data_IF_224762300478
#
_entry.id   IF_224762300478
#
_cell.length_a   1.000
_cell.length_b   1.000
_cell.length_c   1.000
_cell.angle_alpha   90.00
_cell.angle_beta   90.00
_cell.angle_gamma   90.00
#
_symmetry.space_group_name_H-M   'P 1'
#
loop_
_entity.id
_entity.type
_entity.pdbx_description
1 polymer ?
#
# COMPACT_ATOMS: atom_id res chain seq x y z
N UNK A 1 -10.59 33.52 3.52
CA UNK A 1 -10.27 32.55 4.65
C UNK A 1 -9.17 33.45 5.52
N UNK A 2 -9.56 33.46 7.10
CA UNK A 2 -8.09 34.77 7.33
C UNK A 2 -7.39 34.31 8.14
N UNK A 3 -6.17 34.78 8.04
CA UNK A 3 -4.85 34.27 8.44
C UNK A 3 -4.67 33.29 9.49
N UNK A 4 -5.92 33.64 10.90
CA UNK A 4 -5.86 32.73 11.95
C UNK A 4 -5.58 31.58 11.00
N UNK A 5 -6.18 30.82 10.58
CA UNK A 5 -6.31 29.16 10.03
C UNK A 5 -5.14 28.74 9.71
N UNK A 6 -4.09 29.58 8.82
CA UNK A 6 -2.77 29.09 8.89
C UNK A 6 -1.52 29.15 10.09
N UNK A 7 -1.81 29.50 11.04
CA UNK A 7 -0.46 29.44 11.82
C UNK A 7 -0.88 28.57 13.15
N UNK A 8 -2.31 27.82 12.96
CA UNK A 8 -2.56 26.66 13.63
C UNK A 8 -2.48 25.19 12.81
N UNK A 9 -2.19 25.09 11.86
CA UNK A 9 -2.00 23.69 11.04
C UNK A 9 -0.34 23.16 11.67
N UNK A 10 -0.62 22.41 11.95
CA UNK A 10 0.33 21.27 12.65
C UNK A 10 0.69 19.72 11.63
N UNK A 11 -0.41 19.52 10.73
CA UNK A 11 -0.16 18.49 10.25
C UNK A 11 -0.28 18.35 8.74
N UNK A 12 0.50 18.34 7.92
CA UNK A 12 0.31 18.59 6.28
C UNK A 12 -0.01 17.36 5.50
N UNK A 13 -0.57 16.82 4.70
CA UNK A 13 -0.90 15.91 3.62
C UNK A 13 0.36 16.17 2.43
N UNK A 14 1.56 15.61 2.27
CA UNK A 14 2.46 15.42 1.34
C UNK A 14 1.77 15.57 0.00
N UNK A 15 0.47 14.49 -0.43
CA UNK A 15 0.02 14.26 -1.59
C UNK A 15 -0.52 15.81 -2.35
N UNK A 16 -1.13 16.56 -1.62
CA UNK A 16 -1.76 17.68 -1.84
C UNK A 16 -1.22 18.89 -1.30
N UNK A 17 -0.17 18.57 -0.30
CA UNK A 17 0.62 20.15 0.50
C UNK A 17 -0.34 20.87 1.16
N UNK A 18 -1.76 20.16 1.51
CA UNK A 18 -2.49 21.04 2.46
C UNK A 18 -2.07 20.74 3.82
N UNK A 19 -2.23 21.93 4.80
CA UNK A 19 -2.36 21.68 5.92
C UNK A 19 -3.63 21.45 6.93
N UNK A 20 -3.45 20.75 7.96
CA UNK A 20 -4.85 20.95 9.16
C UNK A 20 -4.29 20.73 10.30
N UNK A 21 -5.25 20.91 11.33
CA UNK A 21 -5.26 21.17 12.95
C UNK A 21 -5.16 20.00 13.34
N UNK A 22 -5.60 18.78 12.75
CA UNK A 22 -5.47 17.23 13.09
C UNK A 22 -6.37 16.49 11.71
N UNK A 23 -5.81 15.30 11.54
CA UNK A 23 -6.52 14.60 10.72
C UNK A 23 -7.85 13.83 11.20
N UNK A 24 -8.47 13.42 10.53
CA UNK A 24 -9.83 12.67 11.02
C UNK A 24 -9.58 11.68 11.78
N UNK A 25 -9.95 10.74 12.49
CA UNK A 25 -10.41 9.00 13.20
C UNK A 25 -10.45 8.13 12.09
N UNK A 26 -10.38 7.22 12.11
CA UNK A 26 -9.99 6.17 10.72
C UNK A 26 -10.15 5.00 11.73
N UNK A 27 -10.82 3.57 11.26
CA UNK A 27 -10.63 2.14 11.91
C UNK A 27 -11.72 1.13 11.91
N UNK A 28 -11.80 0.12 11.54
CA UNK A 28 -12.64 -0.60 12.02
C UNK A 28 -12.40 -1.65 12.99
N UNK A 29 -13.56 -1.58 14.06
CA UNK A 29 -13.27 -2.12 15.49
C UNK A 29 -12.32 -0.67 16.61
N UNK A 30 -10.76 -1.07 15.86
CA UNK A 30 -10.21 -0.18 16.98
C UNK A 30 -9.50 1.53 16.17
N UNK A 31 -10.65 2.28 16.36
CA UNK A 31 -10.49 3.70 15.92
C UNK A 31 -9.09 4.66 16.16
N UNK A 32 -8.24 4.61 15.62
CA UNK A 32 -7.31 5.57 15.53
C UNK A 32 -7.63 7.10 15.45
N UNK A 33 -7.06 7.73 16.22
CA UNK A 33 -7.12 9.12 15.82
C UNK A 33 -6.65 9.92 15.21
N UNK A 34 -6.79 10.66 14.67
CA UNK A 34 -5.29 11.86 13.32
C UNK A 34 -4.77 11.27 12.34
N UNK A 35 -5.63 9.77 12.03
CA UNK A 35 -4.78 9.74 10.94
C UNK A 35 -5.22 9.41 9.51
N UNK A 36 -6.69 9.61 9.45
CA UNK A 36 -7.46 10.21 8.22
C UNK A 36 -6.99 11.90 7.20
N UNK A 37 -6.71 11.58 6.65
CA UNK A 37 -6.12 13.36 5.91
C UNK A 37 -7.70 13.65 5.22
N UNK A 38 -8.24 14.85 5.67
CA UNK A 38 -9.40 15.23 5.39
C UNK A 38 -9.46 15.93 4.06
N UNK A 39 -8.23 16.07 3.23
CA UNK A 39 -8.57 16.42 1.32
C UNK A 39 -8.30 14.65 0.37
N UNK A 40 -7.58 13.73 1.11
CA UNK A 40 -7.25 13.23 0.10
C UNK A 40 -7.97 11.83 0.56
N UNK A 41 -7.79 11.84 1.92
CA UNK A 41 -8.50 10.65 2.39
C UNK A 41 -7.01 9.66 2.47
N UNK A 42 -6.09 10.27 2.46
CA UNK A 42 -4.94 9.02 2.77
C UNK A 42 -4.56 9.12 4.27
N UNK A 43 -4.51 7.61 4.32
CA UNK A 43 -4.05 7.03 5.67
C UNK A 43 -1.96 7.25 5.63
N UNK A 44 -1.78 7.19 6.42
CA UNK A 44 -0.42 6.99 6.66
C UNK A 44 0.63 6.32 5.80
N UNK A 45 0.36 5.09 5.78
CA UNK A 45 0.91 3.88 4.43
C UNK A 45 0.90 4.60 2.91
N UNK A 46 -0.02 6.05 3.21
CA UNK A 46 -0.41 6.53 1.50
C UNK A 46 0.25 7.43 0.89
N UNK A 47 0.89 7.98 2.62
CA UNK A 47 1.42 9.80 2.68
C UNK A 47 3.19 8.78 2.68
N UNK A 48 3.29 7.65 3.16
CA UNK A 48 4.73 7.00 3.12
C UNK A 48 4.77 6.77 1.70
N UNK A 49 4.05 5.85 1.10
CA UNK A 49 3.94 5.42 -0.32
C UNK A 49 4.54 6.56 -1.38
N UNK A 50 3.38 8.00 -1.08
CA UNK A 50 3.75 8.33 -1.88
C UNK A 50 4.93 9.64 -1.62
N UNK A 51 5.54 9.77 -0.77
CA UNK A 51 6.62 10.60 -0.36
C UNK A 51 8.29 9.57 -1.23
N UNK A 52 7.88 8.20 -0.83
CA UNK A 52 8.54 7.03 -1.80
C UNK A 52 8.98 7.26 -2.80
N UNK A 53 7.71 7.32 -4.09
CA UNK A 53 7.36 7.38 -5.68
C UNK A 53 7.66 8.60 -5.58
N UNK A 54 7.62 9.92 -5.09
CA UNK A 54 8.24 11.44 -4.80
C UNK A 54 9.56 11.23 -4.99
N UNK A 55 9.98 10.70 -4.40
CA UNK A 55 11.68 10.78 -4.12
C UNK A 55 12.99 10.01 -4.53
N UNK A 56 12.26 8.66 -5.01
CA UNK A 56 13.03 7.79 -4.44
C UNK A 56 13.11 7.00 -6.06
N UNK A 57 12.14 7.22 -6.42
CA UNK A 57 11.86 6.69 -8.05
C UNK A 57 11.71 7.42 -9.44
N UNK A 58 11.47 7.27 -10.61
CA UNK A 58 11.38 8.29 -11.71
C UNK A 58 9.60 7.95 -11.86
N UNK A 59 8.63 7.67 -10.92
CA UNK A 59 7.76 7.25 -11.28
C UNK A 59 6.72 8.35 -11.72
N UNK A 60 6.98 9.21 -11.48
CA UNK A 60 6.46 10.91 -11.89
C UNK A 60 7.13 11.77 -13.10
N UNK A 61 7.88 10.73 -13.68
CA UNK A 61 8.85 11.68 -14.79
C UNK A 61 9.06 10.40 -15.79
N UNK A 62 9.34 9.43 -15.69
CA UNK A 62 9.26 8.44 -16.63
C UNK A 62 8.13 7.84 -17.32
N UNK A 63 8.31 7.22 -19.05
CA UNK A 63 6.95 6.61 -19.20
C UNK A 63 7.17 4.93 -18.92
N UNK A 64 5.72 4.70 -17.81
CA UNK A 64 5.73 3.76 -17.23
C UNK A 64 4.45 3.21 -17.48
N UNK A 65 4.38 1.74 -17.46
CA UNK A 65 3.10 0.93 -17.67
C UNK A 65 2.88 0.43 -16.27
N UNK A 66 1.69 0.79 -15.27
CA UNK A 66 1.87 0.93 -14.11
C UNK A 66 0.55 -0.58 -13.87
N UNK A 67 0.52 -1.21 -12.75
CA UNK A 67 -0.22 -2.37 -12.67
C UNK A 67 -0.63 -1.68 -11.29
N UNK A 68 -2.04 -1.42 -10.82
CA UNK A 68 -2.24 -1.19 -9.56
C UNK A 68 -3.50 -1.91 -8.92
N UNK A 69 -3.21 -3.37 -8.10
CA UNK A 69 -4.08 -3.83 -7.53
C UNK A 69 -5.38 -3.37 -6.48
N UNK A 70 -6.45 -3.65 -6.53
CA UNK A 70 -7.26 -2.80 -5.72
C UNK A 70 -6.82 -1.17 -5.39
N UNK A 71 -7.05 -0.70 -6.40
CA UNK A 71 -6.62 0.98 -6.20
C UNK A 71 -7.16 2.05 -5.11
N UNK A 72 -6.14 1.83 -4.28
CA UNK A 72 -6.48 2.89 -3.50
C UNK A 72 -6.92 4.41 -3.71
N UNK A 73 -7.73 5.28 -3.14
CA UNK A 73 -8.99 6.10 -3.52
C UNK A 73 -7.81 7.53 -3.63
N UNK A 74 -6.92 7.88 -2.16
CA UNK A 74 -5.93 8.63 -2.21
C UNK A 74 -5.04 9.05 -3.86
N UNK A 75 -5.09 7.91 -4.43
CA UNK A 75 -3.86 7.89 -5.59
C UNK A 75 -4.60 7.65 -6.74
N UNK A 76 -5.83 7.41 -7.27
CA UNK A 76 -6.39 6.68 -8.37
C UNK A 76 -6.60 7.65 -9.58
N UNK A 77 -7.21 8.81 -8.76
CA UNK A 77 -7.62 10.11 -9.60
C UNK A 77 -6.18 10.64 -10.01
N UNK A 78 -4.99 10.85 -9.53
CA UNK A 78 -3.56 11.23 -9.62
C UNK A 78 -3.16 10.34 -10.53
N UNK A 79 -3.09 9.19 -10.47
CA UNK A 79 -2.40 8.46 -11.15
C UNK A 79 -2.54 8.42 -12.70
N UNK A 80 -3.73 8.32 -12.78
CA UNK A 80 -4.66 8.57 -13.98
C UNK A 80 -4.42 9.87 -15.00
N UNK A 81 -4.05 10.70 -14.08
CA UNK A 81 -4.00 12.20 -14.19
C UNK A 81 -2.71 12.62 -14.60
N UNK A 82 -1.34 11.13 -14.80
CA UNK A 82 0.22 11.17 -14.72
C UNK A 82 0.23 10.70 -16.47
N UNK A 83 0.34 12.32 -17.29
CA UNK A 83 0.62 12.01 -18.75
C UNK A 83 1.66 10.57 -19.20
N UNK A 84 2.63 10.42 -17.95
CA UNK A 84 3.71 9.64 -18.19
C UNK A 84 3.59 8.50 -18.12
N UNK A 85 2.46 8.00 -17.07
CA UNK A 85 1.77 7.10 -16.99
C UNK A 85 0.72 5.88 -17.83
N UNK A 86 1.00 4.85 -18.13
CA UNK A 86 -0.20 4.21 -18.95
C UNK A 86 -0.69 3.19 -17.59
N UNK A 87 -1.46 3.75 -16.61
CA UNK A 87 -2.02 3.31 -15.49
C UNK A 87 -3.23 2.63 -15.81
N UNK A 88 -2.92 0.86 -15.34
CA UNK A 88 -4.34 0.26 -15.51
C UNK A 88 -4.82 -0.64 -13.75
N UNK A 89 -5.89 -0.62 -13.79
CA UNK A 89 -6.46 -0.83 -12.52
C UNK A 89 -7.04 -2.67 -12.55
N UNK A 90 -6.81 -3.15 -11.16
CA UNK A 90 -7.61 -4.49 -11.07
C UNK A 90 -8.27 -4.25 -9.82
N UNK A 91 -9.20 -5.47 -10.03
CA UNK A 91 -9.87 -5.55 -8.46
C UNK A 91 -11.08 -6.64 -9.43
N UNK A 92 -11.41 -7.23 -7.80
CA UNK A 92 -12.11 -8.56 -8.19
C UNK A 92 -13.33 -7.84 -7.75
N UNK A 93 -13.65 -7.12 -7.27
CA UNK A 93 -15.30 -6.72 -7.09
C UNK A 93 -15.65 -5.16 -7.22
N UNK A 94 -14.65 -4.17 -7.39
CA UNK A 94 -14.84 -2.89 -7.83
C UNK A 94 -15.12 -2.31 -8.89
N UNK A 95 -16.42 -1.67 -9.68
CA UNK A 95 -16.65 -1.53 -10.97
C UNK A 95 -15.79 -0.35 -11.28
N UNK A 96 -14.75 0.37 -10.51
CA UNK A 96 -14.06 1.36 -10.98
C UNK A 96 -12.90 0.75 -11.56
N UNK A 97 -12.53 -0.58 -11.41
CA UNK A 97 -11.42 -1.25 -11.86
C UNK A 97 -11.04 -0.87 -13.31
N UNK A 98 -9.99 -0.58 -13.89
CA UNK A 98 -10.38 -1.16 -15.43
C UNK A 98 -10.47 -2.58 -15.83
N UNK A 99 -9.86 -3.73 -14.91
CA UNK A 99 -10.07 -4.85 -15.56
C UNK A 99 -10.46 -5.49 -14.18
N UNK A 100 -11.61 -6.87 -14.22
CA UNK A 100 -11.94 -6.99 -13.18
C UNK A 100 -11.58 -8.51 -13.36
N UNK A 101 -10.45 -9.14 -12.20
CA UNK A 101 -9.86 -10.04 -12.51
C UNK A 101 -9.91 -10.09 -10.73
N UNK A 102 -9.13 -11.69 -10.87
CA UNK A 102 -8.25 -12.52 -9.44
C UNK A 102 -7.13 -11.89 -9.10
N UNK A 103 -6.78 -11.61 -8.26
CA UNK A 103 -4.97 -11.56 -8.21
C UNK A 103 -4.30 -12.95 -8.16
N UNK A 104 -5.26 -14.23 -7.93
CA UNK A 104 -4.43 -15.69 -8.40
C UNK A 104 -4.19 -16.10 -9.59
N UNK A 105 -5.33 -15.09 -10.80
CA UNK A 105 -5.52 -15.84 -12.05
C UNK A 105 -5.51 -14.75 -13.08
N UNK A 106 -4.35 -13.43 -13.15
CA UNK A 106 -4.55 -12.37 -13.63
C UNK A 106 -4.47 -12.46 -14.80
N UNK A 107 -5.28 -11.45 -15.81
CA UNK A 107 -5.55 -11.84 -17.02
C UNK A 107 -4.37 -10.99 -18.19
N UNK A 108 -3.37 -10.97 -17.38
CA UNK A 108 -2.12 -10.31 -18.31
C UNK A 108 -0.80 -10.89 -18.72
N UNK A 109 -0.08 -10.61 -19.84
CA UNK A 109 0.70 -11.00 -20.34
C UNK A 109 2.00 -11.09 -19.55
N UNK A 110 3.29 -12.54 -19.90
CA UNK A 110 3.91 -12.29 -18.63
C UNK A 110 5.12 -11.01 -18.62
N UNK A 111 5.94 -10.38 -18.04
CA UNK A 111 6.58 -9.17 -18.43
C UNK A 111 6.16 -8.21 -18.69
N UNK A 112 5.10 -7.73 -18.47
CA UNK A 112 4.08 -6.66 -19.09
C UNK A 112 4.15 -5.32 -18.61
N UNK A 113 4.49 -5.23 -16.99
CA UNK A 113 4.02 -4.28 -16.72
C UNK A 113 5.37 -3.48 -15.87
N UNK A 114 5.73 -2.38 -16.11
CA UNK A 114 7.17 -1.81 -14.99
C UNK A 114 7.22 -1.61 -14.24
N UNK A 115 5.91 -1.23 -13.61
CA UNK A 115 5.61 -1.01 -11.92
C UNK A 115 4.27 -2.10 -11.84
N UNK A 116 3.96 -2.46 -10.37
CA UNK A 116 2.61 -2.92 -9.58
C UNK A 116 3.17 -2.95 -8.24
N UNK A 117 1.82 -2.10 -8.09
CA UNK A 117 1.43 -1.72 -6.55
C UNK A 117 0.29 -2.77 -6.16
N UNK A 118 0.10 -3.50 -4.87
CA UNK A 118 -0.80 -4.39 -4.48
C UNK A 118 -0.88 -3.70 -3.02
N UNK A 119 -1.47 -2.86 -2.48
CA UNK A 119 -1.36 -2.49 -1.25
C UNK A 119 -2.17 -2.98 0.25
N UNK A 120 -2.23 -3.74 0.90
CA UNK A 120 -3.61 -3.97 2.29
C UNK A 120 -4.63 -5.21 1.06
N UNK A 121 -3.97 -6.44 0.28
CA UNK A 121 -4.72 -6.98 -0.09
C UNK A 121 -4.23 -8.23 -0.03
N UNK A 122 -3.02 -8.56 -0.34
CA UNK A 122 -2.73 -9.99 0.35
C UNK A 122 -3.07 -10.55 1.50
N UNK A 123 -3.58 -10.06 2.91
CA UNK A 123 -4.05 -10.28 3.53
C UNK A 123 -5.19 -11.03 3.44
N UNK A 124 -6.05 -10.40 2.54
CA UNK A 124 -7.32 -10.84 2.72
C UNK A 124 -7.33 -12.19 1.38
N UNK A 125 -6.19 -12.63 0.73
CA UNK A 125 -6.52 -13.72 -0.22
C UNK A 125 -6.08 -15.20 0.71
N UNK A 126 -6.39 -16.37 0.04
CA UNK A 126 -6.20 -17.65 0.39
C UNK A 126 -4.76 -18.06 0.16
N UNK A 127 -4.89 -18.46 -0.75
CA UNK A 127 -3.38 -18.26 -1.83
C UNK A 127 -2.98 -17.12 -1.92
N UNK A 128 -2.23 -16.68 -1.18
CA UNK A 128 -1.46 -15.81 -1.01
C UNK A 128 -0.07 -16.02 -2.08
N UNK A 129 0.75 -17.30 -1.67
CA UNK A 129 1.42 -17.30 -2.84
C UNK A 129 1.34 -17.80 -3.82
N UNK A 130 0.50 -17.95 -4.92
CA UNK A 130 -0.36 -18.00 -6.32
C UNK A 130 -0.59 -16.47 -6.08
N UNK A 131 -0.85 -15.42 -5.42
CA UNK A 131 -1.30 -14.20 -5.67
C UNK A 131 0.05 -13.22 -6.15
N UNK A 132 1.31 -13.87 -5.22
CA UNK A 132 2.99 -13.32 -5.12
C UNK A 132 3.37 -13.47 -6.64
N UNK A 133 2.92 -14.85 -7.10
CA UNK A 133 3.45 -15.66 -8.34
C UNK A 133 2.76 -14.98 -9.51
N UNK A 134 1.33 -14.33 -9.26
CA UNK A 134 1.10 -13.83 -10.34
C UNK A 134 2.04 -12.53 -10.49
N UNK A 135 2.00 -11.78 -9.25
CA UNK A 135 2.39 -10.27 -9.18
C UNK A 135 3.85 -10.36 -9.94
N UNK A 136 4.98 -11.35 -9.69
CA UNK A 136 6.03 -11.20 -10.10
C UNK A 136 5.77 -12.34 -11.93
N UNK A 137 4.95 -12.75 -12.67
CA UNK A 137 4.68 -13.05 -13.76
C UNK A 137 4.30 -11.81 -14.45
N UNK A 138 3.82 -11.18 -14.05
CA UNK A 138 3.48 -9.69 -14.94
C UNK A 138 4.21 -8.42 -14.65
N UNK A 139 5.21 -8.88 -13.69
CA UNK A 139 6.25 -7.34 -13.55
C UNK A 139 7.28 -7.53 -14.39
N UNK A 140 7.57 -6.75 -15.14
CA UNK A 140 8.83 -7.13 -16.45
C UNK A 140 10.16 -8.03 -15.56
N UNK A 141 11.34 -8.23 -16.20
CA UNK A 141 12.44 -7.93 -16.07
C UNK A 141 13.01 -6.28 -15.56
N UNK A 142 13.93 -6.05 -14.53
CA UNK A 142 13.76 -5.12 -14.15
C UNK A 142 13.10 -3.58 -13.63
N UNK A 143 12.03 -4.20 -13.67
CA UNK A 143 10.98 -3.74 -13.00
C UNK A 143 10.65 -3.88 -11.47
N UNK A 144 9.64 -2.87 -10.97
CA UNK A 144 9.69 -3.20 -9.64
C UNK A 144 7.96 -2.62 -8.74
N UNK A 145 8.46 -3.79 -8.01
CA UNK A 145 6.89 -3.54 -7.08
C UNK A 145 6.83 -2.92 -5.65
N UNK A 146 5.66 -2.95 -5.11
CA UNK A 146 5.39 -2.24 -3.72
C UNK A 146 4.29 -3.11 -3.43
N UNK A 147 4.48 -4.36 -2.27
CA UNK A 147 3.28 -5.20 -1.79
C UNK A 147 2.86 -5.27 -0.11
N UNK A 148 2.79 -3.45 0.10
CA UNK A 148 1.95 -3.58 1.46
C UNK A 148 1.29 -4.07 1.88
N UNK A 149 1.40 -5.04 3.00
CA UNK A 149 0.28 -5.36 3.91
C UNK A 149 0.54 -5.31 5.33
N UNK A 150 -0.49 -5.34 6.15
CA UNK A 150 -0.45 -5.49 7.62
C UNK A 150 -0.03 -6.20 8.47
N UNK A 151 1.69 -5.36 9.08
CA UNK A 151 2.75 -6.65 9.29
C UNK A 151 3.17 -6.07 10.78
N UNK A 152 2.93 -7.30 11.62
CA UNK A 152 3.38 -7.05 13.03
C UNK A 152 4.69 -7.48 12.90
N UNK A 153 5.61 -6.49 13.28
CA UNK A 153 6.86 -5.88 13.46
C UNK A 153 7.49 -7.13 14.27
N UNK A 154 6.95 -7.36 15.59
CA UNK A 154 7.30 -7.95 16.93
C UNK A 154 6.98 -9.78 16.39
N UNK A 155 6.25 -10.01 15.34
CA UNK A 155 6.57 -11.27 14.90
C UNK A 155 7.29 -11.96 14.10
N UNK A 156 7.64 -12.71 14.82
CA UNK A 156 8.74 -13.32 13.60
C UNK A 156 8.17 -14.23 12.60
N UNK A 157 7.27 -15.23 12.44
CA UNK A 157 6.27 -15.92 11.88
C UNK A 157 5.01 -15.21 11.21
N UNK A 158 4.77 -15.29 10.59
CA UNK A 158 2.88 -15.24 9.66
C UNK A 158 1.87 -16.12 10.30
N UNK A 159 0.99 -15.39 10.65
CA UNK A 159 -0.03 -16.70 11.48
C UNK A 159 -1.02 -16.73 10.54
N UNK A 160 -1.20 -17.99 9.78
CA UNK A 160 -2.76 -17.74 9.42
C UNK A 160 -3.23 -19.54 10.01
N UNK A 161 -4.84 -19.30 9.66
CA UNK A 161 -5.44 -20.68 10.25
C UNK A 161 -6.68 -20.77 9.87
N UNK A 162 -6.84 -21.63 8.71
CA UNK A 162 -7.58 -22.11 7.51
C UNK A 162 -9.10 -22.45 8.11
N UNK A 163 -9.02 -23.05 9.27
CA UNK A 163 -10.35 -23.20 10.32
C UNK A 163 -11.02 -22.24 10.59
N UNK A 164 -10.06 -20.99 11.24
CA UNK A 164 -11.07 -19.32 11.61
C UNK A 164 -11.66 -19.10 10.42
N UNK A 165 -13.17 -19.39 10.23
CA UNK A 165 -14.26 -18.56 8.83
C UNK A 165 -15.34 -18.01 9.53
N UNK A 166 -15.70 -17.86 11.05
CA UNK A 166 -16.22 -16.71 11.46
C UNK A 166 -15.86 -15.52 11.17
N UNK A 167 -16.84 -14.12 10.66
CA UNK A 167 -16.31 -13.21 10.54
C UNK A 167 -15.48 -12.61 11.57
N UNK A 168 -16.49 -12.87 13.06
CA UNK A 168 -16.22 -11.72 14.06
C UNK A 168 -14.66 -12.51 14.92
N UNK A 169 -15.07 -13.73 14.80
CA UNK A 169 -13.64 -14.79 15.00
C UNK A 169 -12.39 -13.94 14.45
N UNK A 170 -12.78 -13.60 13.21
CA UNK A 170 -11.41 -13.14 12.04
C UNK A 170 -10.94 -11.69 12.12
N UNK A 171 -12.05 -10.83 12.84
CA UNK A 171 -12.19 -9.42 13.26
C UNK A 171 -11.26 -9.62 14.49
N UNK A 172 -11.28 -10.32 15.41
CA UNK A 172 -10.62 -10.77 17.12
C UNK A 172 -9.22 -10.66 16.45
N UNK A 173 -9.20 -11.99 15.98
CA UNK A 173 -7.65 -12.86 15.73
C UNK A 173 -6.99 -11.98 14.69
N UNK A 174 -7.20 -11.47 13.44
CA UNK A 174 -6.54 -10.81 12.39
C UNK A 174 -6.49 -9.38 12.59
N UNK A 175 -7.50 -8.90 13.19
CA UNK A 175 -7.53 -7.24 13.18
C UNK A 175 -9.07 -6.98 12.29
N UNK A 176 -9.19 -7.65 11.12
CA UNK A 176 -10.50 -7.38 10.24
C UNK A 176 -10.99 -8.78 10.00
N UNK A 177 -12.57 -8.31 10.19
CA UNK A 177 -13.40 -9.44 9.59
C UNK A 177 -13.49 -10.51 8.76
N UNK A 178 -12.50 -9.75 7.39
CA UNK A 178 -12.78 -10.79 6.14
C UNK A 178 -10.63 -10.87 6.11
N UNK A 179 -9.83 -10.62 6.66
CA UNK A 179 -8.15 -10.62 7.13
C UNK A 179 -8.11 -12.07 6.93
N UNK A 180 -7.35 -13.25 6.02
CA UNK A 180 -7.18 -14.63 6.92
C UNK A 180 -6.00 -14.76 7.58
N UNK A 181 -4.97 -13.72 8.24
CA UNK A 181 -4.08 -13.94 8.53
C UNK A 181 -3.11 -13.00 8.92
N UNK A 182 -2.51 -12.80 9.65
CA UNK A 182 -1.19 -11.81 10.28
C UNK A 182 -0.25 -11.94 9.76
N UNK A 183 0.82 -11.09 9.03
CA UNK A 183 1.94 -11.62 8.12
C UNK A 183 2.84 -10.98 9.38
N UNK A 184 3.98 -11.73 9.49
CA UNK A 184 5.46 -11.60 10.56
C UNK A 184 6.49 -11.19 9.91
N UNK A 185 7.51 -10.61 10.76
CA UNK A 185 8.86 -10.76 9.55
C UNK A 185 9.07 -11.67 8.69
N UNK A 186 9.07 -12.87 8.23
CA UNK A 186 9.40 -14.12 7.21
C UNK A 186 8.31 -13.59 5.88
N UNK A 187 7.48 -12.57 6.26
CA UNK A 187 7.37 -11.60 4.76
C UNK A 187 7.74 -11.67 3.82
N UNK A 188 9.07 -11.34 3.75
CA UNK A 188 10.23 -10.34 3.05
C UNK A 188 10.69 -11.83 2.32
N UNK A 189 10.81 -12.91 3.63
CA UNK A 189 11.36 -14.12 2.57
C UNK A 189 10.57 -15.12 1.93
N UNK A 190 8.91 -14.98 2.30
CA UNK A 190 8.28 -15.49 1.25
C UNK A 190 7.84 -15.10 0.51
N UNK A 191 8.38 -13.38 -0.07
CA UNK A 191 8.91 -12.80 -1.44
C UNK A 191 9.88 -13.06 -2.22
N UNK A 192 10.84 -12.87 -1.53
CA UNK A 192 12.33 -13.97 -1.95
C UNK A 192 12.14 -15.14 -1.97
N UNK A 193 11.66 -16.00 -1.36
CA UNK A 193 10.88 -16.96 -2.11
C UNK A 193 10.32 -17.76 -3.55
N UNK A 194 9.35 -16.57 -4.14
CA UNK A 194 8.87 -16.53 -5.36
C UNK A 194 9.71 -16.04 -6.50
N UNK A 195 10.95 -15.78 -6.22
CA UNK A 195 12.54 -15.03 -6.96
C UNK A 195 12.11 -13.02 -7.03
N UNK A 196 11.44 -12.45 -6.07
CA UNK A 196 11.70 -11.25 -5.92
C UNK A 196 12.73 -10.79 -5.09
N UNK A 197 13.90 -9.76 -5.68
CA UNK A 197 14.79 -8.84 -4.96
C UNK A 197 13.96 -8.11 -4.03
N UNK A 198 14.27 -8.41 -2.35
CA UNK A 198 13.41 -8.07 -1.75
C UNK A 198 14.35 -6.52 -1.15
N UNK A 199 13.80 -5.16 -0.67
CA UNK A 199 14.40 -4.55 0.17
C UNK A 199 13.37 -3.78 0.86
N UNK A 200 13.83 -3.77 2.23
CA UNK A 200 12.58 -3.91 3.47
C UNK A 200 13.62 -2.64 3.64
N UNK A 201 12.39 -1.55 3.02
CA UNK A 201 12.26 0.22 3.41
C UNK A 201 11.88 0.83 4.79
N UNK A 202 12.32 1.02 5.69
CA UNK A 202 12.21 1.45 6.15
C UNK A 202 12.16 2.85 6.51
N UNK A 203 10.45 3.57 7.20
CA UNK A 203 9.97 4.72 6.77
C UNK A 203 11.46 6.16 6.98
N UNK A 204 12.13 5.94 8.24
CA UNK A 204 13.23 6.55 8.75
C UNK A 204 14.37 7.08 7.57
N UNK A 205 14.24 6.19 5.74
CA UNK A 205 14.99 6.33 5.07
C UNK A 205 14.69 7.36 4.36
N UNK A 206 12.99 7.59 4.10
CA UNK A 206 12.17 8.27 3.05
C UNK A 206 11.56 9.27 3.68
N UNK A 207 11.83 9.49 4.80
CA UNK A 207 11.14 10.56 5.71
C UNK A 207 12.11 10.75 6.98
N UNK A 208 12.17 12.24 7.07
CA UNK A 208 13.47 12.60 8.55
C UNK A 208 12.44 12.55 9.90
N UNK A 209 13.10 12.66 10.76
CA UNK A 209 11.92 12.79 12.24
C UNK A 209 10.99 13.74 12.42
N UNK A 210 11.85 14.74 11.64
CA UNK A 210 10.51 16.10 12.11
C UNK A 210 8.82 15.49 10.93
N UNK A 211 9.35 15.26 9.72
CA UNK A 211 8.47 14.94 8.59
C UNK A 211 7.57 13.63 8.87
N UNK A 212 7.80 12.68 9.57
CA UNK A 212 6.93 11.91 10.08
C UNK A 212 6.16 12.17 11.36
N UNK A 213 6.31 13.64 11.56
CA UNK A 213 4.92 14.04 12.74
C UNK A 213 5.10 14.81 11.98
N UNK A 214 4.71 15.63 10.68
CA UNK A 214 4.42 16.64 10.20
C UNK A 214 3.19 15.84 9.46
N UNK A 215 3.67 14.65 8.80
CA UNK A 215 3.33 13.98 8.12
C UNK A 215 2.07 12.76 8.82
N UNK A 216 2.38 12.63 9.76
CA UNK A 216 1.90 11.96 10.97
C UNK A 216 2.08 10.29 10.04
N UNK A 217 3.08 10.05 10.08
CA UNK A 217 3.82 8.70 9.25
C UNK A 217 3.75 7.35 10.73
N UNK A 218 3.49 6.42 10.46
CA UNK A 218 4.20 4.96 11.23
C UNK A 218 5.83 5.21 11.41
N UNK A 219 6.22 5.67 12.59
CA UNK A 219 8.00 5.48 12.46
C UNK A 219 8.38 4.17 11.81
N UNK A 220 8.08 3.10 12.85
CA UNK A 220 8.24 1.80 12.55
C UNK A 220 7.90 0.98 11.17
N UNK A 221 6.96 1.57 10.07
CA UNK A 221 6.34 0.92 8.96
C UNK A 221 7.45 0.71 7.67
N UNK A 222 7.48 -0.29 7.41
CA UNK A 222 8.67 -0.59 6.26
C UNK A 222 7.64 -0.90 5.23
N UNK A 223 8.37 -0.47 4.00
CA UNK A 223 7.80 -0.42 2.70
C UNK A 223 8.38 -1.63 1.75
N UNK A 224 8.05 -2.66 1.77
CA UNK A 224 8.51 -3.89 1.00
C UNK A 224 8.63 -3.51 -0.51
N UNK A 225 9.95 -3.13 -1.50
CA UNK A 225 10.70 -3.07 -2.39
C UNK A 225 10.75 -4.20 -2.85
N UNK A 226 10.11 -4.52 -4.11
CA UNK A 226 10.52 -5.81 -4.63
C UNK A 226 10.57 -5.63 -6.27
N UNK A 227 11.82 -6.31 -6.33
CA UNK A 227 12.41 -5.84 -7.76
C UNK A 227 12.74 -7.18 -8.69
N UNK A 228 12.07 -7.46 -9.94
CA UNK A 228 12.60 -9.03 -10.97
C UNK A 228 13.84 -8.39 -11.54
#
# INVERSE_FOLDING_TARGET
>A
RSEMCIRDSRYTDPIDGRSFRTFLPYGYGKVREGVLSPSTLSLERHRLLWLYLKRKTDFFSAPLRVLHIAPEQAFYKRFRQQANLEYITSDLYSPLADVKADICALPFENEQFDVVLCNHVLEHIPDDTQAMRELYRVLKKGGWGIFQVPQEIERAETFADDSITDPKERARIFGQYDHVRIYGMDYFDKLRSIGFSVLPLPCTEVATAEEIEKYRLVKNEILPICSK
#
